data_IF_139595479492
#
_entry.id   IF_139595479492
#
_cell.length_a   1.000
_cell.length_b   1.000
_cell.length_c   1.000
_cell.angle_alpha   90.00
_cell.angle_beta   90.00
_cell.angle_gamma   90.00
#
_symmetry.space_group_name_H-M   'P 1'
#
loop_
_entity.id
_entity.type
_entity.pdbx_description
1 polymer ?
#
# COMPACT_ATOMS: atom_id res chain seq x y z
N UNK A 1 1.66 14.41 2.79
CA UNK A 1 2.96 15.13 2.17
C UNK A 1 2.38 15.33 1.04
N UNK A 2 3.41 16.20 -0.17
CA UNK A 2 2.71 16.48 -1.58
C UNK A 2 4.16 16.05 -2.17
N UNK A 3 4.29 15.59 -3.81
CA UNK A 3 5.38 15.43 -4.84
C UNK A 3 6.31 16.35 -4.43
N UNK A 4 6.12 17.68 -4.30
CA UNK A 4 6.72 18.75 -4.49
C UNK A 4 7.70 19.25 -2.91
N UNK A 5 6.70 18.74 -2.18
CA UNK A 5 7.96 18.87 -0.60
C UNK A 5 8.52 17.99 -0.68
N UNK A 6 8.15 16.37 -1.24
CA UNK A 6 9.50 15.21 -0.80
C UNK A 6 10.50 15.79 -1.64
N UNK A 7 10.36 16.36 -3.08
CA UNK A 7 11.44 16.60 -4.08
C UNK A 7 12.56 17.98 -3.09
N UNK A 8 11.57 18.28 -2.18
CA UNK A 8 12.30 19.85 -1.65
C UNK A 8 12.75 19.37 -0.76
N UNK A 9 12.25 18.22 -0.14
CA UNK A 9 13.04 17.84 1.45
C UNK A 9 14.60 17.16 0.77
N UNK A 10 14.07 16.00 -0.01
CA UNK A 10 15.71 15.79 -0.58
C UNK A 10 16.25 15.98 -0.97
N UNK A 11 16.29 17.37 -2.07
CA UNK A 11 16.78 18.39 -2.23
C UNK A 11 17.45 19.54 -0.89
N UNK A 12 17.15 19.34 -0.01
CA UNK A 12 17.76 20.13 1.13
C UNK A 12 18.68 19.12 1.76
N UNK A 13 18.71 18.02 1.87
CA UNK A 13 19.46 16.90 2.24
C UNK A 13 20.45 16.61 1.30
N UNK A 14 20.54 17.31 0.19
CA UNK A 14 21.34 17.04 -0.83
C UNK A 14 21.16 15.14 -1.80
N UNK A 15 20.28 15.16 -1.76
CA UNK A 15 19.90 14.14 -2.35
C UNK A 15 19.02 13.95 -3.59
N UNK A 16 19.90 13.50 -4.70
CA UNK A 16 18.77 13.85 -5.93
C UNK A 16 18.11 12.28 -6.09
N UNK A 17 17.43 12.59 -7.17
CA UNK A 17 16.73 11.25 -7.50
C UNK A 17 17.17 10.52 -8.56
N UNK A 18 17.92 11.04 -8.98
CA UNK A 18 19.22 9.93 -10.09
C UNK A 18 20.20 9.28 -8.77
N UNK A 19 20.66 9.98 -8.04
CA UNK A 19 21.10 9.45 -7.09
C UNK A 19 20.50 8.33 -6.13
N UNK A 20 19.50 8.69 -5.78
CA UNK A 20 18.37 7.29 -4.88
C UNK A 20 18.24 6.33 -5.86
N UNK A 21 17.88 6.61 -7.54
CA UNK A 21 17.62 5.51 -8.65
C UNK A 21 19.17 4.65 -8.14
N UNK A 22 20.14 5.36 -8.32
CA UNK A 22 21.35 4.56 -8.36
C UNK A 22 21.88 4.01 -6.84
N UNK A 23 21.40 4.21 -6.28
CA UNK A 23 21.65 3.77 -4.72
C UNK A 23 20.59 2.16 -4.28
N UNK A 24 19.94 2.41 -5.06
CA UNK A 24 18.36 1.41 -4.97
C UNK A 24 18.46 0.23 -6.34
N UNK A 25 19.40 0.75 -7.04
CA UNK A 25 20.05 -0.12 -7.67
C UNK A 25 18.28 -0.32 -9.18
N UNK A 26 17.29 0.80 -8.83
CA UNK A 26 16.07 1.26 -10.07
C UNK A 26 16.39 2.27 -11.10
N UNK A 27 15.68 2.50 -11.99
CA UNK A 27 15.48 3.71 -12.85
C UNK A 27 14.99 4.48 -12.33
N UNK A 28 15.70 6.00 -12.76
CA UNK A 28 14.98 7.37 -12.31
C UNK A 28 13.74 7.44 -12.44
N UNK A 29 12.98 6.71 -13.73
CA UNK A 29 11.59 7.33 -13.94
C UNK A 29 10.80 6.29 -12.83
N UNK A 30 11.46 5.34 -12.22
CA UNK A 30 10.17 4.71 -10.72
C UNK A 30 10.37 5.16 -9.41
N UNK A 31 11.54 6.41 -9.15
CA UNK A 31 11.88 7.09 -8.37
C UNK A 31 10.94 7.96 -8.46
N UNK A 32 10.95 8.87 -9.81
CA UNK A 32 9.80 9.56 -10.14
C UNK A 32 8.24 9.27 -10.22
N UNK A 33 8.36 8.10 -10.33
CA UNK A 33 6.76 7.57 -10.17
C UNK A 33 5.81 7.17 -8.83
N UNK A 34 7.16 6.70 -7.71
CA UNK A 34 6.68 6.71 -6.59
C UNK A 34 6.48 8.16 -5.71
N UNK A 35 7.63 9.06 -6.47
CA UNK A 35 7.00 10.33 -5.58
C UNK A 35 5.87 11.05 -5.75
N UNK A 36 5.78 10.83 -7.41
CA UNK A 36 4.37 11.34 -7.46
C UNK A 36 2.74 10.08 -7.33
N UNK A 37 2.99 9.15 -6.81
CA UNK A 37 2.18 8.35 -6.25
C UNK A 37 1.23 7.39 -7.31
N UNK A 38 2.33 7.35 -8.12
CA UNK A 38 1.59 6.69 -9.68
C UNK A 38 2.01 5.35 -9.48
N UNK A 39 3.15 4.46 -8.98
CA UNK A 39 3.12 3.40 -8.99
C UNK A 39 3.52 3.13 -7.31
N UNK A 40 3.28 1.90 -7.07
CA UNK A 40 4.04 1.23 -5.76
C UNK A 40 4.91 0.84 -6.06
N UNK A 41 6.65 0.72 -4.83
CA UNK A 41 7.62 0.37 -4.53
C UNK A 41 7.96 0.28 -3.60
N UNK A 42 7.72 -0.72 -2.55
CA UNK A 42 8.19 0.00 -1.28
C UNK A 42 9.55 0.18 -0.70
N UNK A 43 10.26 -0.31 -1.00
CA UNK A 43 12.10 -0.65 -1.39
C UNK A 43 12.19 0.89 -1.02
N UNK A 44 11.71 1.69 -2.10
CA UNK A 44 12.12 3.06 -2.67
C UNK A 44 11.48 3.73 -2.28
N UNK A 45 9.88 4.17 -1.29
CA UNK A 45 9.56 4.19 -1.01
C UNK A 45 9.79 4.33 1.13
N UNK A 46 10.29 3.29 1.12
CA UNK A 46 10.94 3.07 2.42
C UNK A 46 12.07 3.96 2.49
N UNK A 47 13.16 3.71 1.33
CA UNK A 47 14.16 3.90 1.61
C UNK A 47 14.03 6.19 1.50
N UNK A 48 13.31 6.75 0.81
CA UNK A 48 12.77 8.09 0.94
C UNK A 48 12.37 8.45 2.58
N UNK A 49 11.39 7.52 2.91
CA UNK A 49 10.87 8.02 4.24
C UNK A 49 12.12 8.04 5.29
N UNK A 50 12.96 6.81 5.39
CA UNK A 50 13.98 6.96 6.38
C UNK A 50 15.08 7.96 6.14
N UNK A 51 15.35 8.57 5.14
CA UNK A 51 15.62 9.92 4.34
C UNK A 51 14.95 11.14 5.23
N UNK A 52 13.63 11.03 4.84
CA UNK A 52 13.20 11.78 5.88
C UNK A 52 12.86 12.05 7.04
N UNK A 53 13.37 11.03 7.92
CA UNK A 53 12.67 11.07 8.98
C UNK A 53 11.15 10.83 9.51
N UNK A 54 10.41 10.11 8.17
CA UNK A 54 8.74 9.84 8.06
C UNK A 54 8.54 8.56 7.93
N UNK A 55 7.22 8.39 8.38
CA UNK A 55 6.50 6.90 7.86
C UNK A 55 6.45 7.21 6.72
N UNK A 56 6.44 5.92 5.88
CA UNK A 56 5.70 5.95 4.33
C UNK A 56 4.53 6.12 4.41
N UNK A 57 3.42 5.83 5.40
CA UNK A 57 1.95 6.20 5.57
C UNK A 57 1.85 7.83 5.33
N UNK A 58 2.92 8.20 6.13
CA UNK A 58 2.48 10.00 6.18
C UNK A 58 2.60 10.71 4.85
N UNK A 59 3.74 9.81 4.00
CA UNK A 59 4.08 10.39 3.00
C UNK A 59 3.10 9.87 1.88
N UNK A 60 3.06 8.76 1.36
CA UNK A 60 1.49 8.05 0.75
C UNK A 60 0.48 7.32 1.35
N UNK A 61 -0.62 8.22 2.16
CA UNK A 61 -1.19 7.50 2.83
C UNK A 61 -2.20 6.90 2.30
N UNK A 62 -2.77 6.93 0.92
CA UNK A 62 -3.77 5.97 -0.21
C UNK A 62 -2.83 4.83 -0.48
N UNK A 63 -1.77 4.76 -0.74
CA UNK A 63 -0.87 3.49 -1.10
C UNK A 63 -0.43 2.51 0.68
N UNK A 64 0.04 3.00 1.41
CA UNK A 64 1.01 2.07 2.32
C UNK A 64 -0.03 1.96 3.78
N UNK A 65 -0.97 2.87 3.52
CA UNK A 65 -2.05 2.24 4.87
C UNK A 65 -2.42 0.87 5.08
N UNK A 66 -1.68 0.37 5.84
CA UNK A 66 -2.44 -0.51 6.01
C UNK A 66 -3.76 -1.29 6.45
N UNK A 67 -4.98 -1.11 5.61
CA UNK A 67 -6.40 -0.99 6.31
C UNK A 67 -6.76 -2.83 6.45
N UNK A 68 -6.09 -2.66 7.90
CA UNK A 68 -6.94 -4.26 8.45
C UNK A 68 -7.83 -4.82 7.94
N UNK A 69 -8.00 -5.69 6.62
CA UNK A 69 -9.55 -6.44 6.23
C UNK A 69 -10.03 -6.78 7.52
N UNK A 70 -11.23 -6.35 7.72
CA UNK A 70 -11.92 -6.48 9.01
C UNK A 70 -12.21 -8.10 8.64
N UNK A 71 -12.06 -9.21 9.22
CA UNK A 71 -12.61 -10.02 9.31
C UNK A 71 -13.99 -10.33 8.20
N UNK A 72 -13.78 -10.97 7.13
CA UNK A 72 -15.32 -11.51 6.05
C UNK A 72 -15.74 -12.11 7.67
N UNK A 73 -16.53 -11.54 8.11
CA UNK A 73 -17.73 -13.06 9.06
C UNK A 73 -18.02 -14.01 8.21
N UNK A 74 -17.61 -15.21 8.32
CA UNK A 74 -18.17 -16.41 7.46
C UNK A 74 -19.84 -16.22 7.23
N UNK A 75 -20.30 -16.11 6.15
CA UNK A 75 -21.71 -15.61 5.29
C UNK A 75 -22.75 -16.57 6.47
N UNK A 76 -22.94 -16.50 7.54
CA UNK A 76 -24.09 -17.26 8.14
C UNK A 76 -25.00 -17.44 7.38
N UNK A 77 -25.11 -19.37 7.50
CA UNK A 77 -26.37 -19.89 6.64
C UNK A 77 -27.43 -19.27 6.04
N UNK A 78 -27.62 -18.78 5.13
CA UNK A 78 -29.59 -18.65 4.49
C UNK A 78 -29.75 -19.65 4.71
N UNK A 79 -30.87 -20.47 6.25
CA UNK A 79 -31.37 -21.09 6.06
C UNK A 79 -32.48 -21.89 4.99
N UNK A 80 -32.01 -23.12 4.57
CA UNK A 80 -32.64 -24.23 3.25
C UNK A 80 -33.53 -24.52 4.36
N UNK A 81 -35.00 -23.96 4.09
CA UNK A 81 -36.08 -24.82 4.86
C UNK A 81 -35.97 -26.42 4.35
N UNK A 82 -36.76 -27.30 5.06
CA UNK A 82 -37.76 -28.49 4.75
C UNK A 82 -37.02 -29.38 4.09
N UNK A 83 -36.94 -30.68 4.72
CA UNK A 83 -36.56 -31.75 4.28
C UNK A 83 -38.33 -32.62 4.46
N UNK A 84 -39.10 -32.62 3.79
CA UNK A 84 -40.20 -33.72 3.98
C UNK A 84 -39.66 -34.71 4.15
N UNK A 85 -39.32 -35.77 4.92
CA UNK A 85 -39.34 -37.42 4.82
C UNK A 85 -40.84 -37.68 4.83
N UNK A 86 -40.74 -38.68 3.66
CA UNK A 86 -41.69 -39.53 3.61
C UNK A 86 -41.28 -40.89 4.32
N UNK A 87 -42.19 -41.81 5.13
CA UNK A 87 -41.74 -43.11 5.21
C UNK A 87 -43.28 -43.54 6.33
N UNK A 88 -43.80 -45.03 6.22
CA UNK A 88 -44.17 -45.55 6.98
C UNK A 88 -45.92 -46.13 6.91
N UNK A 89 -46.04 -46.97 5.96
CA UNK A 89 -46.60 -48.11 5.87
C UNK A 89 -47.32 -48.64 7.07
N UNK A 90 -48.61 -49.32 7.25
CA UNK A 90 -49.28 -49.91 8.14
C UNK A 90 -49.96 -51.07 7.14
#
# INVERSE_FOLDING_TARGET
MDAIDIIYLLRRLGKSQAQLARELGVSGGVVNNVIHDRITAHAVASHIAALLGSEVAELWPDRYVFKPRGRTSPRSEAKQTECEANGGVQ
#
